data_IF_952016369541
#
_entry.id   IF_952016369541
#
_cell.length_a   1.000
_cell.length_b   1.000
_cell.length_c   1.000
_cell.angle_alpha   90.00
_cell.angle_beta   90.00
_cell.angle_gamma   90.00
#
_symmetry.space_group_name_H-M   'P 1'
#
loop_
_entity.id
_entity.type
_entity.pdbx_description
1 polymer ?
#
# COMPACT_ATOMS: atom_id res chain seq x y z
N UNK A 1 -6.41 -13.97 -6.16
CA UNK A 1 -5.24 -13.73 -7.31
C UNK A 1 -4.37 -15.27 -7.10
N UNK A 2 -3.85 -15.87 -7.69
CA UNK A 2 -3.00 -16.81 -7.65
C UNK A 2 -1.79 -16.13 -7.89
N UNK A 3 -1.32 -16.80 -6.62
CA UNK A 3 0.04 -16.56 -6.07
C UNK A 3 0.95 -16.81 -6.80
N UNK A 4 2.04 -15.86 -7.48
CA UNK A 4 3.02 -16.21 -8.28
C UNK A 4 4.68 -16.76 -7.57
N UNK A 5 4.70 -15.70 -7.02
CA UNK A 5 6.61 -15.30 -6.19
C UNK A 5 6.42 -16.63 -4.89
N UNK A 6 7.57 -17.21 -4.55
CA UNK A 6 7.77 -17.78 -3.27
C UNK A 6 9.01 -17.54 -3.29
N UNK A 7 9.23 -17.60 -1.70
CA UNK A 7 10.88 -17.79 -0.91
C UNK A 7 11.19 -18.29 -0.74
N UNK A 8 12.65 -17.88 -0.84
CA UNK A 8 13.58 -19.03 0.34
C UNK A 8 14.28 -18.66 1.49
N UNK A 9 13.76 -17.68 2.19
CA UNK A 9 14.40 -16.96 2.93
C UNK A 9 15.07 -17.60 3.90
N UNK A 10 16.34 -16.89 4.61
CA UNK A 10 16.66 -17.94 5.78
C UNK A 10 16.84 -16.67 7.25
N UNK A 11 16.53 -15.76 6.47
CA UNK A 11 16.30 -14.46 7.77
C UNK A 11 15.19 -14.44 8.13
N UNK A 12 14.07 -15.27 8.27
CA UNK A 12 13.16 -15.83 8.78
C UNK A 12 11.63 -14.54 8.12
N UNK A 13 11.87 -13.65 7.11
CA UNK A 13 10.86 -13.22 6.23
C UNK A 13 10.44 -11.72 6.99
N UNK A 14 10.89 -11.22 8.15
CA UNK A 14 10.66 -10.34 8.68
C UNK A 14 10.69 -8.73 8.12
N UNK A 15 10.98 -8.44 6.99
CA UNK A 15 10.99 -7.24 6.27
C UNK A 15 11.32 -7.86 4.42
N UNK A 16 11.10 -6.56 3.49
CA UNK A 16 10.98 -6.75 2.23
C UNK A 16 12.57 -7.07 1.55
N UNK A 17 13.24 -7.62 2.26
CA UNK A 17 14.36 -8.60 1.80
C UNK A 17 13.48 -9.98 1.27
N UNK A 18 12.59 -10.32 1.61
CA UNK A 18 11.87 -11.37 1.34
C UNK A 18 11.00 -11.16 0.50
N UNK A 19 11.29 -11.91 -0.63
CA UNK A 19 10.28 -11.24 -2.25
C UNK A 19 8.87 -11.70 -1.87
N UNK A 20 8.27 -12.28 -1.21
CA UNK A 20 6.86 -12.23 -0.80
C UNK A 20 6.24 -11.01 -0.01
N UNK A 21 6.97 -11.01 0.93
CA UNK A 21 6.42 -9.77 1.46
C UNK A 21 6.75 -7.98 0.66
N UNK A 22 7.74 -8.22 0.01
CA UNK A 22 8.07 -7.23 -1.23
C UNK A 22 7.35 -6.87 -1.91
N UNK A 23 6.48 -7.83 -2.27
CA UNK A 23 5.43 -8.49 -3.50
C UNK A 23 3.66 -7.96 -3.05
N UNK A 24 3.53 -7.46 -1.34
CA UNK A 24 2.76 -7.17 -0.59
C UNK A 24 1.78 -8.64 0.20
N UNK A 25 2.24 -9.60 -0.11
CA UNK A 25 1.84 -10.86 -0.27
C UNK A 25 2.28 -11.48 1.06
N UNK A 26 1.39 -12.62 1.99
CA UNK A 26 1.69 -14.05 2.61
C UNK A 26 2.92 -14.70 2.37
N UNK A 27 3.56 -15.32 3.21
CA UNK A 27 4.33 -16.70 3.02
C UNK A 27 3.10 -17.62 2.83
N UNK A 28 3.80 -18.80 1.87
CA UNK A 28 2.06 -19.88 1.68
C UNK A 28 2.78 -21.02 2.34
N UNK A 29 2.75 -22.27 1.58
CA UNK A 29 3.19 -23.81 1.49
C UNK A 29 4.26 -24.23 0.68
N UNK A 30 4.01 -23.32 -0.41
CA UNK A 30 5.20 -23.48 -1.86
C UNK A 30 6.49 -22.31 -0.98
N UNK A 31 6.29 -21.91 0.30
CA UNK A 31 7.54 -21.01 0.36
C UNK A 31 8.59 -21.98 0.67
N UNK A 32 9.89 -22.05 0.46
CA UNK A 32 10.90 -22.91 1.51
C UNK A 32 11.32 -21.63 2.42
N UNK A 33 10.86 -21.01 3.10
CA UNK A 33 11.68 -20.10 4.00
C UNK A 33 11.77 -21.14 5.69
N UNK A 34 12.70 -20.18 6.24
CA UNK A 34 12.80 -20.72 7.92
C UNK A 34 12.72 -19.72 8.72
N UNK A 35 12.26 -20.42 9.67
CA UNK A 35 11.68 -19.42 10.84
C UNK A 35 10.41 -18.14 10.45
N UNK A 36 9.59 -18.48 9.64
CA UNK A 36 8.93 -17.24 8.88
C UNK A 36 8.17 -16.52 9.90
N UNK A 37 8.38 -15.32 9.79
CA UNK A 37 7.44 -14.24 10.61
C UNK A 37 7.53 -13.13 9.51
N UNK A 38 6.62 -13.45 8.68
CA UNK A 38 6.15 -12.60 7.22
C UNK A 38 4.74 -12.29 8.07
N UNK A 39 4.75 -10.57 8.41
CA UNK A 39 3.92 -10.26 9.25
C UNK A 39 2.28 -10.18 8.64
N UNK A 40 2.68 -10.31 7.15
CA UNK A 40 1.09 -10.53 6.14
C UNK A 40 0.52 -11.92 6.37
N UNK A 41 1.68 -13.09 6.80
CA UNK A 41 0.69 -14.65 7.21
C UNK A 41 -0.57 -14.52 8.14
N UNK A 42 -1.66 -15.28 7.88
CA UNK A 42 -3.25 -14.99 8.51
C UNK A 42 -3.92 -13.79 8.59
N UNK A 43 -3.50 -12.80 7.99
CA UNK A 43 -4.23 -11.81 7.58
C UNK A 43 -4.68 -11.83 5.78
N UNK A 44 -6.19 -11.64 5.58
CA UNK A 44 -7.23 -11.26 4.82
C UNK A 44 -6.58 -10.07 3.88
N UNK A 45 -5.48 -10.14 3.10
CA UNK A 45 -5.09 -9.06 2.54
C UNK A 45 -5.66 -8.38 1.08
N UNK A 46 -6.80 -9.70 0.66
CA UNK A 46 -7.30 -8.93 -0.78
C UNK A 46 -8.03 -7.84 -0.65
N UNK A 47 -8.92 -7.36 0.54
CA UNK A 47 -9.38 -6.08 0.91
C UNK A 47 -9.16 -5.21 1.21
N UNK A 48 -7.50 -5.35 1.76
CA UNK A 48 -6.64 -4.22 2.32
C UNK A 48 -6.18 -3.33 1.04
N UNK A 49 -5.87 -2.18 0.65
CA UNK A 49 -5.28 -1.03 0.67
C UNK A 49 -4.06 -1.23 0.35
N UNK A 50 -3.22 -1.01 -0.50
CA UNK A 50 -1.83 -1.39 -0.50
C UNK A 50 -1.09 -0.76 0.79
N UNK A 51 -1.41 0.75 0.79
CA UNK A 51 -1.00 1.35 1.92
C UNK A 51 -1.37 0.51 3.12
N UNK A 52 -2.62 0.50 3.46
CA UNK A 52 -2.71 -0.91 4.94
C UNK A 52 -1.59 -2.29 4.60
N UNK A 53 -1.62 -2.27 3.51
CA UNK A 53 -0.66 -4.37 3.91
C UNK A 53 0.66 -3.37 4.17
N UNK A 54 0.90 -2.47 3.55
CA UNK A 54 2.50 -1.77 3.74
C UNK A 54 2.54 -1.17 5.20
N UNK A 55 1.45 -1.03 5.90
CA UNK A 55 1.16 -0.65 7.51
C UNK A 55 0.86 -1.60 8.23
N UNK A 56 1.26 -2.84 7.85
CA UNK A 56 -0.11 -4.54 8.62
C UNK A 56 0.25 -4.38 10.28
N UNK A 57 1.05 -3.73 10.64
CA UNK A 57 1.65 -4.12 12.16
C UNK A 57 0.93 -2.65 13.02
N UNK A 58 0.73 -1.30 12.30
CA UNK A 58 -0.03 -0.42 12.41
C UNK A 58 -1.83 -1.01 12.45
N UNK A 59 -2.23 -1.57 10.92
CA UNK A 59 -3.45 -1.90 11.11
C UNK A 59 -3.76 -2.96 11.97
N UNK A 60 -2.89 -3.86 12.39
CA UNK A 60 -3.34 -5.69 13.39
C UNK A 60 -3.15 -4.69 14.65
N UNK A 61 -2.61 -3.40 14.89
CA UNK A 61 -2.80 -3.01 16.42
C UNK A 61 -4.40 -2.00 16.16
N UNK A 62 -4.63 -1.95 15.14
CA UNK A 62 -6.17 -1.35 15.68
C UNK A 62 -6.90 -2.15 16.42
N UNK A 63 -7.79 -1.18 17.45
CA UNK A 63 -8.77 -2.15 18.18
C UNK A 63 -10.54 -2.10 17.51
N UNK A 64 -11.16 -2.40 17.92
CA UNK A 64 -12.60 -2.75 17.31
C UNK A 64 -12.93 -1.29 17.45
N UNK A 65 -13.05 -0.48 18.75
CA UNK A 65 -13.02 0.66 18.74
C UNK A 65 -12.54 2.35 17.51
N UNK A 66 -11.45 1.60 17.11
CA UNK A 66 -10.67 2.79 16.36
C UNK A 66 -11.47 2.02 15.13
N UNK A 67 -12.04 0.93 14.74
CA UNK A 67 -12.15 0.67 13.15
C UNK A 67 -13.74 1.19 13.14
N UNK A 68 -14.36 1.48 14.10
CA UNK A 68 -15.38 1.82 14.86
C UNK A 68 -15.91 3.43 14.54
N UNK A 69 -14.69 3.68 14.59
CA UNK A 69 -14.30 5.29 14.58
C UNK A 69 -15.03 5.84 12.79
N UNK A 70 -15.57 6.83 12.88
CA UNK A 70 -16.55 7.40 11.83
C UNK A 70 -15.49 8.46 11.28
N UNK A 71 -15.00 8.55 10.08
CA UNK A 71 -14.44 9.64 9.16
C UNK A 71 -15.83 10.37 8.20
N UNK A 72 -15.39 11.89 7.79
CA UNK A 72 -16.02 12.04 7.12
C UNK A 72 -15.44 12.29 5.60
N UNK A 73 -15.93 11.64 4.62
CA UNK A 73 -15.57 11.62 2.99
C UNK A 73 -15.08 12.89 2.77
N UNK A 74 -13.92 13.05 1.82
CA UNK A 74 -13.41 14.73 1.37
C UNK A 74 -14.44 15.02 0.48
N UNK A 75 -15.66 14.38 -0.23
CA UNK A 75 -16.81 14.69 -1.16
C UNK A 75 -17.49 15.76 -0.48
N UNK A 76 -17.65 15.39 1.45
CA UNK A 76 -18.71 15.86 2.23
C UNK A 76 -20.17 14.98 2.48
N UNK A 77 -20.49 14.08 1.14
CA UNK A 77 -21.50 13.24 0.77
C UNK A 77 -21.60 12.48 2.15
N UNK A 78 -21.17 11.62 2.64
CA UNK A 78 -20.89 10.90 3.43
C UNK A 78 -20.10 10.91 4.68
N UNK A 79 -20.36 10.06 5.72
CA UNK A 79 -19.31 9.91 7.00
C UNK A 79 -19.15 8.31 6.97
N UNK A 80 -18.41 7.40 6.98
CA UNK A 80 -18.37 6.24 6.77
C UNK A 80 -17.08 5.71 8.21
N UNK A 81 -17.63 4.12 9.31
CA UNK A 81 -16.43 3.92 9.72
C UNK A 81 -15.06 3.38 9.01
N UNK A 82 -13.98 3.64 9.84
CA UNK A 82 -12.84 3.44 9.67
C UNK A 82 -12.39 2.10 8.78
N UNK A 83 -13.27 0.89 9.14
CA UNK A 83 -13.19 -0.27 8.44
C UNK A 83 -13.67 -0.54 6.97
N UNK A 84 -14.24 0.37 6.80
CA UNK A 84 -14.97 0.72 5.44
C UNK A 84 -13.67 0.89 4.83
N UNK A 85 -12.41 1.87 5.17
CA UNK A 85 -11.65 2.70 4.65
C UNK A 85 -9.98 1.71 4.17
N UNK A 86 -10.25 0.25 4.68
CA UNK A 86 -8.73 -0.24 5.17
C UNK A 86 -8.86 -0.42 3.58
N UNK A 87 -9.69 -1.00 2.56
CA UNK A 87 -9.15 -1.02 1.19
C UNK A 87 -9.52 0.07 0.31
N UNK A 88 -10.51 0.08 -0.73
CA UNK A 88 -11.45 0.68 -1.35
C UNK A 88 -12.60 0.99 -1.14
N UNK A 89 -13.17 2.31 -0.86
CA UNK A 89 -14.70 2.63 -0.55
C UNK A 89 -15.09 3.50 -1.56
N UNK A 90 -15.72 2.91 -2.47
CA UNK A 90 -16.43 4.13 -3.42
C UNK A 90 -17.66 4.71 -2.45
N UNK A 91 -17.69 6.24 -2.86
CA UNK A 91 -18.90 6.71 -2.24
C UNK A 91 -20.22 6.38 -3.02
N UNK A 92 -21.25 6.02 -2.68
CA UNK A 92 -22.65 5.90 -3.07
C UNK A 92 -23.38 6.50 -3.57
N UNK A 93 -22.92 8.26 -3.21
CA UNK A 93 -23.83 9.47 -3.76
C UNK A 93 -22.28 9.90 -5.62
N UNK A 94 -21.52 10.48 -4.78
CA UNK A 94 -20.77 10.87 -6.09
C UNK A 94 -19.75 9.70 -6.76
N UNK A 95 -19.90 8.38 -6.22
CA UNK A 95 -18.62 7.16 -6.88
C UNK A 95 -17.57 7.43 -6.84
N UNK A 96 -17.37 8.74 -6.25
CA UNK A 96 -15.44 8.87 -5.85
C UNK A 96 -15.12 7.50 -4.80
N UNK A 97 -13.88 7.04 -5.30
CA UNK A 97 -12.61 6.16 -4.41
C UNK A 97 -12.21 6.78 -3.36
N UNK A 98 -12.33 6.28 -1.95
CA UNK A 98 -11.56 6.64 -0.32
C UNK A 98 -11.21 4.99 -0.17
N UNK A 99 -10.25 5.42 0.52
CA UNK A 99 -9.35 4.49 1.46
C UNK A 99 -8.51 5.35 2.46
N UNK A 100 -8.18 4.51 3.41
CA UNK A 100 -7.26 5.21 5.19
C UNK A 100 -5.88 5.33 4.48
N UNK A 101 -5.24 6.34 4.34
CA UNK A 101 -4.21 6.65 4.74
C UNK A 101 -3.09 6.49 6.08
N UNK A 102 -2.50 5.45 5.88
CA UNK A 102 -2.14 5.09 7.50
C UNK A 102 -0.46 6.15 7.55
N UNK A 103 -0.02 6.10 6.00
CA UNK A 103 1.24 7.60 5.77
C UNK A 103 1.02 9.09 6.27
N UNK A 104 -0.25 9.47 6.02
CA UNK A 104 -1.04 10.50 6.52
C UNK A 104 -2.10 10.49 7.80
N UNK A 105 -2.64 9.33 7.86
CA UNK A 105 -3.29 9.33 8.92
C UNK A 105 -4.43 10.18 8.96
N UNK A 106 -5.02 9.71 7.29
CA UNK A 106 -6.25 10.81 6.79
C UNK A 106 -7.07 9.91 5.30
N UNK A 107 -8.17 10.41 5.65
CA UNK A 107 -8.64 9.70 4.79
C UNK A 107 -8.45 10.03 2.73
N UNK A 108 -7.77 9.17 2.13
CA UNK A 108 -7.26 9.65 0.90
C UNK A 108 -8.47 9.54 -0.43
N UNK A 109 -8.57 10.48 -1.37
CA UNK A 109 -8.96 10.26 -2.45
C UNK A 109 -8.20 9.49 -3.20
N UNK A 110 -8.36 8.42 -3.91
CA UNK A 110 -7.65 7.59 -5.06
C UNK A 110 -7.41 8.74 -6.32
N UNK A 111 -8.45 9.43 -6.66
CA UNK A 111 -7.85 10.25 -8.20
C UNK A 111 -6.66 11.65 -7.81
N UNK A 112 -6.45 11.63 -6.16
CA UNK A 112 -5.78 12.79 -6.01
C UNK A 112 -4.49 12.48 -5.21
N UNK A 113 -4.38 11.21 -4.72
CA UNK A 113 -3.18 10.23 -3.98
C UNK A 113 -3.20 8.97 -4.36
N UNK A 114 -2.18 8.61 -4.34
CA UNK A 114 -1.83 7.09 -4.50
C UNK A 114 -0.48 6.47 -3.88
N UNK A 115 -0.43 5.44 -3.68
CA UNK A 115 0.80 4.91 -2.61
C UNK A 115 1.86 4.54 -3.18
N UNK A 116 3.58 4.92 -3.05
CA UNK A 116 4.24 4.26 -4.03
C UNK A 116 4.87 3.29 -3.50
N UNK A 117 4.18 1.71 -3.51
CA UNK A 117 4.89 0.94 -3.09
C UNK A 117 6.13 0.27 -2.93
N UNK A 118 6.97 1.08 -3.96
CA UNK A 118 8.81 1.07 -3.85
C UNK A 118 9.05 1.98 -2.53
N UNK A 119 8.82 3.25 -2.56
CA UNK A 119 9.20 3.90 -1.34
C UNK A 119 8.28 3.82 0.05
N UNK A 120 7.16 3.24 -0.20
CA UNK A 120 6.35 2.42 0.83
C UNK A 120 5.62 3.88 1.73
N UNK A 121 4.94 4.92 1.00
CA UNK A 121 4.76 6.17 1.31
C UNK A 121 3.68 6.38 0.46
N UNK A 122 2.76 7.40 0.67
CA UNK A 122 1.67 8.56 -0.15
C UNK A 122 2.17 9.51 -0.53
N UNK A 123 1.66 9.84 -1.37
CA UNK A 123 2.06 10.76 -2.73
C UNK A 123 1.09 11.31 -3.69
N UNK A 124 1.09 12.96 -3.65
CA UNK A 124 0.11 13.81 -4.32
C UNK A 124 -0.04 13.03 -5.97
N UNK A 125 -0.93 12.23 -6.59
CA UNK A 125 -1.20 12.65 -7.88
C UNK A 125 -0.57 12.50 -8.58
N UNK A 126 -0.02 14.10 -8.58
CA UNK A 126 1.17 14.71 -9.40
C UNK A 126 2.66 14.49 -9.33
N UNK A 127 3.16 13.37 -8.52
CA UNK A 127 4.26 12.87 -8.20
C UNK A 127 4.16 11.32 -8.67
N UNK A 128 5.24 10.88 -9.07
CA UNK A 128 5.47 9.63 -9.40
C UNK A 128 6.63 8.85 -9.19
N UNK A 129 7.08 7.71 -9.07
CA UNK A 129 8.18 7.03 -9.01
C UNK A 129 9.51 6.95 -10.22
N UNK A 130 10.26 7.55 -9.90
CA UNK A 130 11.83 7.60 -10.94
C UNK A 130 12.31 6.06 -10.51
N UNK A 131 12.18 5.15 -10.99
CA UNK A 131 12.41 3.90 -11.38
C UNK A 131 14.37 3.95 -11.25
N UNK A 132 15.00 5.33 -11.84
CA UNK A 132 16.53 5.10 -12.22
C UNK A 132 17.00 6.10 -10.90
N UNK A 133 16.42 7.02 -10.52
CA UNK A 133 16.61 7.53 -8.81
C UNK A 133 16.53 6.92 -8.02
N UNK A 134 15.34 5.69 -7.96
CA UNK A 134 14.39 4.88 -6.91
C UNK A 134 14.23 5.85 -5.80
N UNK A 135 13.49 7.16 -6.60
CA UNK A 135 12.68 7.99 -5.55
C UNK A 135 11.40 8.47 -6.54
N UNK A 136 10.54 9.01 -5.59
CA UNK A 136 9.52 9.50 -5.61
C UNK A 136 9.94 11.00 -6.26
N UNK A 137 9.51 12.06 -7.46
CA UNK A 137 9.89 13.07 -7.99
C UNK A 137 8.44 13.75 -8.12
N UNK A 138 8.28 14.78 -7.66
CA UNK A 138 7.22 15.77 -8.67
C UNK A 138 7.35 15.92 -10.21
N UNK A 139 6.01 16.04 -10.47
CA UNK A 139 5.72 15.90 -12.33
C UNK A 139 6.51 16.51 -12.98
N UNK A 140 7.21 17.98 -12.49
CA UNK A 140 7.87 18.83 -13.35
C UNK A 140 9.42 19.24 -13.10
N UNK A 141 9.83 18.09 -12.16
CA UNK A 141 10.74 18.03 -11.62
C UNK A 141 11.79 16.50 -12.64
N UNK A 142 12.70 16.95 -13.06
CA UNK A 142 13.52 15.97 -14.23
C UNK A 142 14.50 15.61 -12.76
N UNK A 143 15.20 14.60 -12.15
CA UNK A 143 15.66 15.10 -11.35
C UNK A 143 17.05 13.92 -11.95
N UNK A 144 16.75 13.45 -13.13
CA UNK A 144 17.78 12.67 -14.33
C UNK A 144 17.74 12.89 -15.59
N UNK A 145 18.68 12.70 -16.56
CA UNK A 145 18.05 13.06 -17.83
C UNK A 145 17.01 11.74 -18.30
N UNK A 146 16.86 10.81 -17.57
CA UNK A 146 16.20 9.67 -18.04
C UNK A 146 14.53 9.82 -17.07
N UNK A 147 14.80 10.63 -16.36
CA UNK A 147 12.98 10.65 -15.43
C UNK A 147 11.92 10.54 -16.19
N UNK A 148 11.07 9.89 -16.34
CA UNK A 148 10.01 10.23 -17.37
C UNK A 148 10.28 9.48 -18.51
N UNK A 149 11.18 8.56 -18.94
CA UNK A 149 11.70 8.39 -20.39
C UNK A 149 11.68 7.19 -20.30
N UNK A 150 12.20 6.13 -21.26
CA UNK A 150 12.96 5.05 -20.99
C UNK A 150 14.45 5.31 -20.95
N UNK A 151 15.13 4.39 -20.04
CA UNK A 151 16.93 4.87 -20.07
C UNK A 151 17.40 4.05 -20.99
N UNK A 152 19.31 4.10 -21.32
CA UNK A 152 19.80 3.97 -22.44
C UNK A 152 19.97 1.74 -22.57
N UNK A 153 18.92 1.44 -21.73
CA UNK A 153 18.76 0.36 -21.74
C UNK A 153 17.47 -0.45 -21.73
N UNK A 154 16.33 0.63 -21.92
CA UNK A 154 14.89 0.23 -21.95
C UNK A 154 14.09 0.01 -23.20
#
# INVERSE_FOLDING_TARGET
>A
MEKTVNCKCRSGCRNRRCVCLRSNEPCNENCECVDCQNPLNGVEIDNLSICAIQNIETYKALTQKDLEKEYELPCECETVPLKNLMGDYSCRECGETYWWSFCWNEVAQDSCTWHCEICNECRDWREWHCEECNKCTYGVTLPCEYCGAKGPMG
#
